data_IF_902866287110
#
_entry.id   IF_902866287110
#
_cell.length_a   1.000
_cell.length_b   1.000
_cell.length_c   1.000
_cell.angle_alpha   90.00
_cell.angle_beta   90.00
_cell.angle_gamma   90.00
#
_symmetry.space_group_name_H-M   'P 1'
#
loop_
_entity.id
_entity.type
_entity.pdbx_description
1 polymer ?
#
# COMPACT_ATOMS: atom_id res chain seq x y z
N UNK A 1 11.16 -40.07 -1.74
CA UNK A 1 10.36 -38.40 -2.00
C UNK A 1 11.26 -38.31 -0.95
N UNK A 2 12.31 -36.98 -0.77
CA UNK A 2 13.04 -36.32 0.48
C UNK A 2 12.36 -35.23 0.51
N UNK A 3 12.16 -35.00 1.88
CA UNK A 3 10.89 -34.00 2.43
C UNK A 3 12.03 -32.72 2.60
N UNK A 4 12.57 -32.43 2.27
CA UNK A 4 13.25 -30.86 2.21
C UNK A 4 12.94 -29.95 1.33
N UNK A 5 11.96 -28.99 1.23
CA UNK A 5 11.33 -28.21 0.08
C UNK A 5 12.54 -27.00 -0.07
N UNK A 6 13.77 -27.32 0.24
CA UNK A 6 14.59 -26.17 -0.31
C UNK A 6 14.83 -26.26 -1.80
N UNK A 7 13.93 -25.09 -2.33
CA UNK A 7 14.60 -25.15 -3.87
C UNK A 7 16.38 -24.27 -3.96
N UNK A 8 17.04 -24.20 -3.64
CA UNK A 8 18.52 -24.10 -3.77
C UNK A 8 18.18 -22.53 -4.52
N UNK A 9 18.01 -21.21 -3.80
CA UNK A 9 18.13 -19.86 -3.90
C UNK A 9 19.11 -19.70 -5.46
N UNK A 10 18.96 -18.85 -6.15
CA UNK A 10 19.94 -19.10 -7.75
C UNK A 10 20.79 -17.52 -7.88
N UNK A 11 21.19 -16.95 -8.11
CA UNK A 11 21.47 -15.90 -8.80
C UNK A 11 21.05 -15.85 -10.70
N UNK A 12 20.56 -16.77 -10.99
CA UNK A 12 20.41 -16.82 -12.19
C UNK A 12 19.16 -18.30 -12.15
N UNK A 13 17.72 -17.90 -12.16
CA UNK A 13 16.89 -18.80 -11.51
C UNK A 13 16.90 -19.38 -12.79
N UNK A 14 16.90 -20.76 -13.44
CA UNK A 14 16.58 -21.64 -14.80
C UNK A 14 14.96 -21.79 -14.80
N UNK A 15 13.97 -20.79 -14.80
CA UNK A 15 12.36 -21.03 -14.71
C UNK A 15 12.21 -20.07 -15.63
N UNK A 16 11.29 -20.27 -17.38
CA UNK A 16 10.57 -19.88 -17.81
C UNK A 16 9.36 -19.36 -16.90
N UNK A 17 8.92 -18.32 -16.63
CA UNK A 17 7.67 -17.86 -15.78
C UNK A 17 6.64 -18.01 -16.45
N UNK A 18 6.63 -18.81 -17.96
CA UNK A 18 5.50 -18.84 -18.25
C UNK A 18 4.42 -20.38 -18.23
N UNK A 19 5.93 -21.33 -17.86
CA UNK A 19 5.85 -22.51 -17.55
C UNK A 19 6.01 -22.99 -15.82
N UNK A 20 6.21 -22.07 -15.31
CA UNK A 20 6.91 -22.32 -13.76
C UNK A 20 5.78 -22.20 -12.90
N UNK A 21 4.91 -22.61 -11.81
CA UNK A 21 4.17 -22.36 -11.08
C UNK A 21 4.31 -20.87 -9.89
N UNK A 22 3.35 -20.42 -9.66
CA UNK A 22 3.34 -18.90 -9.28
C UNK A 22 3.50 -19.46 -7.93
N UNK A 23 3.77 -20.74 -6.90
CA UNK A 23 4.12 -20.78 -5.97
C UNK A 23 5.81 -20.86 -6.00
N UNK A 24 6.12 -21.58 -6.73
CA UNK A 24 7.71 -21.74 -7.46
C UNK A 24 8.32 -20.21 -7.30
N UNK A 25 7.54 -19.49 -8.08
CA UNK A 25 8.16 -18.22 -8.33
C UNK A 25 8.11 -17.25 -7.34
N UNK A 26 6.84 -17.05 -6.60
CA UNK A 26 6.92 -16.42 -5.47
C UNK A 26 8.52 -17.23 -4.28
N UNK A 27 8.53 -18.44 -4.04
CA UNK A 27 9.38 -19.61 -3.30
C UNK A 27 10.75 -19.11 -3.81
N UNK A 28 11.22 -18.79 -4.92
CA UNK A 28 12.50 -18.29 -5.50
C UNK A 28 13.02 -16.88 -5.62
N UNK A 29 11.56 -16.16 -5.65
CA UNK A 29 11.63 -14.99 -5.58
C UNK A 29 12.39 -14.52 -4.29
N UNK A 30 11.42 -14.98 -2.85
CA UNK A 30 11.99 -14.59 -1.74
C UNK A 30 13.27 -15.18 -1.39
N UNK A 31 13.43 -16.29 -1.91
CA UNK A 31 15.05 -16.92 -1.13
C UNK A 31 16.08 -16.17 -2.17
N UNK A 32 15.72 -15.78 -3.31
CA UNK A 32 17.05 -14.87 -3.61
C UNK A 32 17.20 -13.51 -3.34
N UNK A 33 15.71 -12.83 -2.67
CA UNK A 33 16.20 -11.46 -1.60
C UNK A 33 17.60 -11.89 -0.75
N UNK A 34 17.59 -13.25 -0.07
CA UNK A 34 18.30 -13.19 0.83
C UNK A 34 19.76 -14.11 0.77
N UNK A 35 19.94 -14.65 -1.11
CA UNK A 35 20.55 -15.24 -1.17
C UNK A 35 22.25 -14.39 -1.46
N UNK A 36 23.52 -14.86 -1.39
CA UNK A 36 24.27 -14.01 -1.63
C UNK A 36 25.18 -13.86 -3.23
N UNK A 37 24.97 -12.60 -3.05
CA UNK A 37 25.47 -12.41 -4.52
C UNK A 37 26.92 -13.03 -4.89
N UNK A 38 26.79 -13.12 -6.29
CA UNK A 38 28.02 -14.00 -6.92
C UNK A 38 29.59 -13.50 -6.81
N UNK A 39 30.39 -13.84 -5.95
CA UNK A 39 31.78 -13.83 -5.75
C UNK A 39 32.36 -12.87 -6.42
N UNK A 40 32.52 -12.92 -7.91
CA UNK A 40 33.16 -11.77 -8.42
C UNK A 40 32.38 -10.35 -8.26
N UNK A 41 31.21 -10.08 -8.49
CA UNK A 41 30.01 -8.94 -8.23
C UNK A 41 30.60 -8.38 -6.83
N UNK A 42 30.44 -9.62 -5.23
CA UNK A 42 31.03 -8.84 -4.17
C UNK A 42 32.12 -8.31 -4.33
N UNK A 43 33.09 -8.77 -4.84
CA UNK A 43 34.66 -8.61 -4.38
C UNK A 43 34.90 -6.84 -5.26
N UNK A 44 34.01 -7.02 -6.34
CA UNK A 44 33.82 -5.90 -7.32
C UNK A 44 33.05 -4.47 -6.47
N UNK A 45 32.08 -5.37 -5.95
CA UNK A 45 31.41 -3.77 -5.29
C UNK A 45 32.14 -3.57 -4.10
N UNK A 46 32.57 -4.46 -3.06
CA UNK A 46 33.52 -4.53 -2.15
C UNK A 46 34.94 -3.28 -2.36
N UNK A 47 35.23 -3.33 -3.42
CA UNK A 47 36.25 -2.46 -3.92
C UNK A 47 36.15 -1.35 -4.15
N UNK A 48 34.81 -0.96 -4.86
CA UNK A 48 34.57 0.41 -4.93
C UNK A 48 33.76 0.70 -3.42
N UNK A 49 33.07 0.09 -2.61
CA UNK A 49 32.43 0.93 -1.33
C UNK A 49 33.75 1.34 -0.27
N UNK A 50 35.01 0.22 -0.55
CA UNK A 50 35.84 0.37 0.23
C UNK A 50 36.32 2.18 -0.06
N UNK A 51 36.54 2.62 -1.34
CA UNK A 51 37.02 3.66 -1.77
C UNK A 51 36.06 5.14 -1.32
N UNK A 52 34.28 4.15 -1.49
CA UNK A 52 33.42 5.41 -0.88
C UNK A 52 33.47 5.48 0.66
N UNK A 53 33.73 4.43 1.82
CA UNK A 53 33.72 4.79 3.12
C UNK A 53 34.84 5.61 3.62
N UNK A 54 36.38 5.51 2.57
CA UNK A 54 37.15 6.44 2.60
C UNK A 54 36.61 8.03 2.51
N UNK A 55 35.88 8.01 1.16
CA UNK A 55 35.81 9.70 0.98
C UNK A 55 34.36 9.80 2.18
N UNK A 56 33.85 8.88 2.71
CA UNK A 56 32.52 9.43 3.67
C UNK A 56 33.60 9.83 5.22
N UNK A 57 34.48 8.94 5.94
CA UNK A 57 35.18 9.31 6.68
C UNK A 57 35.57 10.69 6.73
N UNK A 58 36.35 10.96 5.48
CA UNK A 58 37.09 12.17 4.96
C UNK A 58 35.89 13.51 4.78
N UNK A 59 34.65 13.22 4.27
CA UNK A 59 34.12 13.81 4.67
C UNK A 59 33.10 14.35 6.39
N UNK A 60 33.19 13.39 7.17
CA UNK A 60 32.35 13.33 8.26
C UNK A 60 33.47 14.26 9.08
N UNK A 61 35.10 13.71 9.10
CA UNK A 61 35.98 15.00 9.58
C UNK A 61 36.36 16.00 9.37
N UNK A 62 36.01 16.33 7.60
CA UNK A 62 35.77 18.07 7.54
C UNK A 62 34.38 18.85 7.94
N UNK A 63 33.68 17.97 7.74
CA UNK A 63 32.28 18.37 8.72
C UNK A 63 32.49 18.46 9.92
N UNK A 64 32.88 17.87 10.93
CA UNK A 64 32.91 17.93 12.26
C UNK A 64 33.64 19.20 12.74
N UNK A 65 35.52 19.30 12.27
CA UNK A 65 35.95 20.05 12.07
C UNK A 65 35.27 21.34 11.78
N UNK A 66 34.60 21.73 10.61
CA UNK A 66 33.86 23.01 10.28
C UNK A 66 33.00 23.21 10.91
N UNK A 67 32.15 22.51 11.89
CA UNK A 67 31.24 22.62 12.45
C UNK A 67 31.54 23.54 13.72
N UNK A 68 32.66 23.42 14.36
CA UNK A 68 33.71 23.99 15.39
C UNK A 68 33.45 25.43 15.24
N UNK A 69 33.19 26.97 15.70
CA UNK A 69 33.39 27.93 15.77
C UNK A 69 34.88 28.10 16.11
N UNK A 70 35.17 29.05 15.02
CA UNK A 70 36.34 29.17 14.90
C UNK A 70 37.60 28.30 14.34
N UNK A 71 36.87 27.29 14.27
CA UNK A 71 38.02 26.68 13.26
C UNK A 71 38.47 26.51 12.11
N UNK A 72 39.56 26.33 11.75
CA UNK A 72 39.93 26.88 10.08
C UNK A 72 39.46 25.70 9.34
N UNK A 73 38.37 26.46 8.45
CA UNK A 73 37.93 25.44 7.28
C UNK A 73 38.62 24.69 6.23
N UNK A 74 38.19 23.45 6.12
CA UNK A 74 39.05 22.24 5.65
C UNK A 74 37.89 21.64 4.37
N UNK A 75 38.24 22.01 3.17
CA UNK A 75 37.57 21.54 1.85
C UNK A 75 36.51 20.22 2.26
N UNK A 76 35.54 20.46 2.32
CA UNK A 76 34.70 18.85 2.51
C UNK A 76 34.92 18.48 1.13
N UNK A 77 35.08 16.94 1.00
CA UNK A 77 35.03 16.22 -0.31
C UNK A 77 33.30 16.15 -0.95
N UNK A 78 33.38 15.81 -2.43
CA UNK A 78 32.29 15.80 -2.83
C UNK A 78 32.05 14.28 -2.89
N UNK A 79 30.91 14.06 -2.35
CA UNK A 79 30.29 12.77 -2.74
C UNK A 79 30.26 12.21 -3.93
N UNK A 80 30.13 11.23 -4.81
CA UNK A 80 30.48 10.37 -5.73
C UNK A 80 28.93 10.09 -6.44
N UNK A 81 28.83 10.91 -7.56
CA UNK A 81 27.10 10.01 -8.05
C UNK A 81 27.29 8.99 -8.44
N UNK A 82 26.77 7.78 -7.91
CA UNK A 82 27.01 6.72 -8.48
C UNK A 82 26.09 5.60 -9.16
N UNK A 83 24.67 5.91 -8.95
CA UNK A 83 22.99 6.21 -9.83
C UNK A 83 22.18 7.42 -9.18
N UNK A 84 21.03 6.76 -10.56
CA UNK A 84 20.23 7.65 -10.86
C UNK A 84 18.89 6.71 -10.91
N UNK A 85 17.94 7.12 -9.99
CA UNK A 85 16.18 6.75 -10.83
C UNK A 85 16.09 6.90 -11.95
N UNK A 86 15.26 6.76 -12.70
CA UNK A 86 14.74 6.93 -14.15
C UNK A 86 14.32 8.31 -13.82
N UNK A 87 13.88 9.15 -15.21
CA UNK A 87 13.68 10.29 -14.87
C UNK A 87 11.89 10.35 -15.64
N UNK A 88 11.43 10.90 -14.90
CA UNK A 88 9.89 11.14 -15.65
C UNK A 88 9.77 11.34 -17.36
N UNK A 89 10.75 11.72 -18.07
CA UNK A 89 10.53 11.42 -19.40
C UNK A 89 10.98 9.54 -19.73
N UNK A 90 11.33 8.95 -18.65
CA UNK A 90 11.98 7.57 -18.87
C UNK A 90 10.86 6.67 -18.37
N UNK A 91 10.05 7.26 -17.54
CA UNK A 91 9.18 6.53 -16.68
C UNK A 91 8.22 7.55 -15.68
N UNK A 92 6.88 6.75 -16.06
CA UNK A 92 5.58 6.90 -14.96
C UNK A 92 6.03 7.35 -13.83
N UNK A 93 6.48 6.48 -13.46
CA UNK A 93 6.87 6.48 -11.65
C UNK A 93 8.52 7.71 -11.45
N UNK A 94 9.19 7.95 -12.18
CA UNK A 94 10.43 8.06 -12.15
C UNK A 94 10.71 9.53 -11.85
N UNK A 95 11.62 9.48 -11.16
CA UNK A 95 11.90 11.02 -10.36
C UNK A 95 13.19 11.48 -10.86
N UNK A 96 14.26 10.71 -11.01
CA UNK A 96 15.59 11.38 -11.56
C UNK A 96 16.55 12.00 -10.31
N UNK A 97 16.17 11.21 -9.10
CA UNK A 97 17.03 11.21 -8.17
C UNK A 97 18.53 10.67 -8.24
N UNK A 98 19.37 11.60 -8.05
CA UNK A 98 20.71 11.27 -8.18
C UNK A 98 21.03 10.87 -6.51
N UNK A 99 21.65 9.30 -6.60
CA UNK A 99 22.33 8.81 -5.49
C UNK A 99 23.60 8.70 -5.32
N UNK A 100 24.24 9.08 -4.32
CA UNK A 100 25.58 8.90 -4.11
C UNK A 100 26.31 8.00 -3.89
N UNK A 101 27.30 7.82 -3.47
CA UNK A 101 28.28 6.98 -2.88
C UNK A 101 28.16 6.28 -1.60
N UNK A 102 27.60 7.84 -0.80
CA UNK A 102 27.40 7.59 0.58
C UNK A 102 25.81 6.89 1.12
N UNK A 103 24.96 7.41 -0.34
CA UNK A 103 23.35 6.95 -0.17
C UNK A 103 23.12 5.68 -0.20
N UNK A 104 23.83 4.90 -0.94
CA UNK A 104 24.19 3.41 -1.39
C UNK A 104 24.73 2.46 -0.28
N UNK A 105 26.20 3.15 -0.05
CA UNK A 105 27.11 2.53 0.83
C UNK A 105 26.59 2.50 2.45
N UNK A 106 25.68 3.73 2.99
CA UNK A 106 25.33 3.81 4.32
C UNK A 106 24.51 2.49 4.74
N UNK A 107 23.97 1.76 3.62
CA UNK A 107 23.16 1.12 4.38
C UNK A 107 23.51 -0.44 4.61
N UNK A 108 24.69 -0.58 3.90
CA UNK A 108 26.18 -1.89 4.31
C UNK A 108 26.16 -2.48 5.86
N UNK A 109 25.97 -1.25 6.76
CA UNK A 109 26.59 -1.67 7.89
C UNK A 109 25.44 -2.66 8.73
N UNK A 110 26.45 -3.57 9.41
CA UNK A 110 25.23 -4.15 10.46
C UNK A 110 24.40 -3.68 11.32
N UNK A 111 25.25 -2.59 11.45
CA UNK A 111 24.23 -1.32 12.82
C UNK A 111 23.86 -0.11 12.28
N UNK A 112 23.62 -0.25 10.81
CA UNK A 112 23.09 1.20 10.29
C UNK A 112 21.74 0.80 9.76
N UNK A 113 21.21 2.06 9.63
CA UNK A 113 19.96 1.94 9.14
C UNK A 113 19.88 1.89 7.54
N UNK A 114 19.10 2.28 6.87
CA UNK A 114 18.37 2.56 5.51
C UNK A 114 18.18 3.87 5.38
N UNK A 115 18.87 4.81 4.49
CA UNK A 115 18.71 5.98 4.50
C UNK A 115 17.34 6.32 3.70
N UNK A 116 16.75 7.80 4.23
CA UNK A 116 15.07 7.78 3.31
C UNK A 116 15.73 8.00 1.75
N UNK A 117 16.06 8.73 1.40
CA UNK A 117 16.33 8.24 -0.38
C UNK A 117 16.79 7.07 -1.00
N UNK A 118 17.58 6.59 0.16
CA UNK A 118 17.81 5.03 -0.75
C UNK A 118 16.54 4.13 -0.62
N UNK A 119 15.49 3.95 0.64
CA UNK A 119 14.33 3.77 0.66
C UNK A 119 13.50 3.92 -0.68
N UNK A 120 13.21 5.18 -0.75
CA UNK A 120 12.51 6.12 -1.77
C UNK A 120 13.32 5.31 -3.49
N UNK A 121 14.28 6.02 -3.54
CA UNK A 121 14.77 4.96 -5.00
C UNK A 121 14.99 3.53 -4.90
N UNK A 122 14.63 2.65 -3.91
CA UNK A 122 14.70 1.65 -4.31
C UNK A 122 13.33 1.05 -4.05
N UNK A 123 12.14 1.86 -3.55
CA UNK A 123 10.70 1.61 -3.66
C UNK A 123 9.87 2.10 -5.54
N UNK A 124 10.98 3.00 -6.04
CA UNK A 124 10.78 3.63 -7.49
C UNK A 124 11.12 2.64 -8.13
N UNK A 125 12.40 1.69 -8.28
CA UNK A 125 12.88 0.90 -9.02
C UNK A 125 12.01 -0.80 -8.97
N UNK A 126 11.48 -0.60 -7.79
CA UNK A 126 10.56 -1.77 -7.39
C UNK A 126 9.48 -1.71 -8.77
N UNK A 127 8.92 0.10 -8.03
CA UNK A 127 7.19 0.15 -9.28
C UNK A 127 7.73 0.44 -10.37
N UNK A 128 8.81 0.90 -10.56
CA UNK A 128 9.23 0.80 -12.55
C UNK A 128 9.53 -0.14 -12.92
N UNK A 129 10.38 -1.35 -12.50
CA UNK A 129 10.76 -2.80 -12.39
C UNK A 129 8.77 -3.74 -13.44
N UNK A 130 8.27 -3.26 -11.40
CA UNK A 130 6.55 -4.37 -11.87
C UNK A 130 6.08 -3.73 -12.96
N UNK A 131 6.42 -2.09 -13.20
CA UNK A 131 5.02 -1.47 -14.62
C UNK A 131 5.62 -2.00 -16.16
N UNK A 132 7.07 -2.34 -15.85
CA UNK A 132 7.69 -2.35 -17.14
C UNK A 132 7.84 -3.85 -17.61
N UNK A 133 7.89 -4.66 -16.20
CA UNK A 133 7.20 -6.37 -16.31
C UNK A 133 6.36 -6.72 -17.04
N UNK A 134 5.05 -5.99 -16.11
CA UNK A 134 3.99 -5.87 -16.88
C UNK A 134 3.53 -5.61 -18.02
N UNK A 135 3.99 -4.53 -18.20
CA UNK A 135 3.30 -3.72 -19.72
C UNK A 135 4.02 -4.76 -21.11
N UNK A 136 4.76 -5.89 -20.48
CA UNK A 136 5.39 -6.75 -21.99
C UNK A 136 4.62 -7.63 -21.63
N UNK A 137 3.69 -8.33 -20.72
CA UNK A 137 2.69 -9.48 -20.90
C UNK A 137 1.33 -9.67 -21.84
N UNK A 138 1.81 -10.45 -22.46
CA UNK A 138 0.49 -10.52 -23.66
C UNK A 138 -0.62 -10.29 -23.09
N UNK A 139 -1.62 -9.87 -23.59
CA UNK A 139 -2.95 -9.02 -23.95
C UNK A 139 -3.36 -10.32 -23.75
N UNK A 140 -4.65 -10.93 -22.38
CA UNK A 140 -5.77 -11.78 -22.51
C UNK A 140 -7.26 -11.27 -23.52
N UNK A 141 -7.00 -10.35 -24.15
CA UNK A 141 -7.64 -10.07 -25.43
C UNK A 141 -7.25 -9.54 -26.45
N UNK A 142 -6.73 -10.47 -27.37
CA UNK A 142 -5.96 -10.17 -28.67
C UNK A 142 -6.31 -8.88 -29.50
N UNK A 143 -7.90 -8.22 -29.42
CA UNK A 143 -8.20 -7.35 -29.68
C UNK A 143 -8.12 -6.22 -29.12
N UNK A 144 -7.61 -5.85 -27.60
CA UNK A 144 -7.07 -4.90 -27.36
C UNK A 144 -5.61 -4.91 -27.12
N UNK A 145 -5.20 -3.89 -27.16
CA UNK A 145 -3.82 -3.59 -26.77
C UNK A 145 -3.36 -3.05 -25.24
N UNK A 146 -2.67 -3.59 -25.03
CA UNK A 146 -2.10 -3.48 -23.49
C UNK A 146 -1.48 -2.17 -23.26
N UNK A 147 -2.07 -0.96 -23.06
CA UNK A 147 -0.91 0.15 -23.06
C UNK A 147 -0.11 -0.15 -22.50
N UNK A 148 1.51 0.42 -22.80
CA UNK A 148 2.80 0.47 -21.95
C UNK A 148 2.14 0.89 -20.77
N UNK A 149 2.36 0.80 -19.35
CA UNK A 149 1.94 1.40 -18.37
C UNK A 149 3.45 1.49 -17.78
N UNK A 150 4.56 1.68 -17.95
CA UNK A 150 5.76 2.32 -17.60
C UNK A 150 5.75 3.69 -18.36
N UNK A 151 5.42 3.81 -19.61
CA UNK A 151 5.78 5.04 -20.48
C UNK A 151 5.21 6.27 -19.54
N UNK A 152 5.77 7.21 -19.86
CA UNK A 152 5.42 8.68 -19.64
C UNK A 152 4.30 9.01 -20.08
N UNK A 153 2.96 9.65 -19.50
CA UNK A 153 1.84 9.79 -19.66
C UNK A 153 1.10 9.20 -19.66
N UNK A 154 1.52 7.52 -19.30
CA UNK A 154 0.37 6.82 -18.99
C UNK A 154 0.66 6.47 -17.22
N UNK A 155 -0.85 5.61 -17.11
CA UNK A 155 -1.14 5.37 -16.16
C UNK A 155 -0.45 4.05 -15.15
N UNK A 156 0.28 4.44 -14.35
CA UNK A 156 1.53 3.39 -13.40
C UNK A 156 0.02 1.79 -13.53
N UNK A 157 0.89 0.75 -13.18
CA UNK A 157 -0.13 -0.17 -12.04
C UNK A 157 0.61 -0.25 -10.84
N UNK A 158 1.79 0.31 -10.77
CA UNK A 158 2.38 0.38 -9.30
C UNK A 158 2.92 1.41 -9.16
N UNK A 159 2.50 2.55 -7.99
CA UNK A 159 3.17 3.89 -7.51
C UNK A 159 3.63 3.69 -6.72
N UNK A 160 3.99 4.76 -6.08
CA UNK A 160 4.56 4.86 -4.49
C UNK A 160 4.24 6.23 -3.88
N UNK A 161 4.48 6.74 -2.96
CA UNK A 161 4.27 8.11 -2.40
C UNK A 161 5.24 7.78 -1.46
N UNK A 162 6.57 9.32 -2.11
CA UNK A 162 7.89 8.84 -0.94
C UNK A 162 7.30 9.26 0.57
N UNK A 163 8.57 8.73 1.30
CA UNK A 163 8.77 9.30 2.73
C UNK A 163 8.17 10.39 3.31
N UNK A 164 8.07 11.37 2.38
CA UNK A 164 7.57 13.09 2.25
C UNK A 164 6.13 12.93 2.72
N UNK A 165 5.31 11.82 2.71
CA UNK A 165 4.23 11.65 2.62
C UNK A 165 3.92 11.82 4.38
N UNK A 166 4.58 11.52 5.06
CA UNK A 166 4.27 11.87 6.59
C UNK A 166 4.12 12.90 6.75
N UNK A 167 4.79 14.01 6.40
CA UNK A 167 4.48 15.55 6.36
C UNK A 167 3.22 15.69 5.81
N UNK A 168 3.12 15.47 4.97
CA UNK A 168 1.61 15.64 4.02
C UNK A 168 0.91 15.21 4.76
N UNK A 169 0.51 14.00 5.40
CA UNK A 169 -0.28 13.15 6.33
C UNK A 169 -0.27 13.84 7.85
N UNK A 170 0.19 14.61 8.52
CA UNK A 170 0.42 15.02 9.65
C UNK A 170 -0.17 16.46 9.36
N UNK A 171 -0.30 17.39 7.87
CA UNK A 171 -1.29 18.05 8.38
C UNK A 171 -2.81 17.78 8.21
N UNK A 172 -3.17 16.67 7.80
CA UNK A 172 -4.61 16.27 7.93
C UNK A 172 -5.05 14.83 6.75
N UNK A 173 -6.08 14.25 7.09
CA UNK A 173 -6.59 13.50 5.90
C UNK A 173 -7.43 13.96 4.48
N UNK A 174 -7.81 15.69 4.75
CA UNK A 174 -8.11 16.55 3.71
C UNK A 174 -7.02 16.87 3.41
N UNK A 175 -6.13 17.36 3.25
CA UNK A 175 -4.97 17.67 3.05
C UNK A 175 -4.19 16.92 2.15
N UNK A 176 -3.81 15.45 2.49
CA UNK A 176 -3.65 14.44 2.02
C UNK A 176 -4.64 13.79 0.58
N UNK A 177 -5.47 13.97 0.78
CA UNK A 177 -6.31 13.29 -0.32
C UNK A 177 -6.51 14.38 -1.66
N UNK A 178 -6.29 16.33 -1.25
CA UNK A 178 -6.17 16.83 -1.91
C UNK A 178 -4.84 16.52 -2.95
N UNK A 179 -3.48 16.30 -2.14
CA UNK A 179 -2.52 16.16 -2.61
C UNK A 179 -2.32 14.73 -3.80
N UNK A 180 -2.98 13.70 -3.33
CA UNK A 180 -3.27 12.61 -3.75
C UNK A 180 -4.07 13.10 -4.99
N UNK A 181 -5.03 13.77 -5.09
CA UNK A 181 -6.43 14.43 -6.44
C UNK A 181 -5.26 15.28 -7.69
N UNK A 182 -4.03 15.64 -6.82
CA UNK A 182 -2.88 16.37 -7.94
C UNK A 182 -1.76 15.37 -8.27
N UNK A 183 -2.15 14.34 -8.25
CA UNK A 183 -0.53 13.01 -8.49
C UNK A 183 -1.89 12.13 -9.18
N UNK A 184 -3.00 11.51 -8.91
CA UNK A 184 -3.91 11.13 -10.11
C UNK A 184 -5.26 11.40 -9.61
N UNK A 185 -5.91 11.25 -11.32
CA UNK A 185 -7.17 11.58 -11.07
C UNK A 185 -8.28 9.89 -10.73
N UNK A 186 -9.28 10.10 -9.71
CA UNK A 186 -10.24 9.01 -9.30
C UNK A 186 -10.00 7.94 -10.34
N UNK A 187 -10.39 8.28 -11.38
CA UNK A 187 -10.43 6.94 -12.66
C UNK A 187 -8.96 6.67 -12.85
N UNK A 188 -7.94 7.25 -13.15
CA UNK A 188 -6.51 6.84 -12.73
C UNK A 188 -6.10 5.47 -11.56
N UNK A 189 -6.86 6.47 -10.21
CA UNK A 189 -6.85 5.61 -9.20
C UNK A 189 -6.57 4.21 -9.08
N UNK A 190 -8.70 3.92 -9.79
CA UNK A 190 -8.55 2.36 -10.28
C UNK A 190 -8.24 1.95 -10.84
N UNK A 191 -7.12 2.54 -11.73
CA UNK A 191 -6.12 1.56 -12.26
C UNK A 191 -5.32 1.28 -12.21
N UNK A 192 -4.66 1.61 -10.63
CA UNK A 192 -3.79 1.27 -10.22
C UNK A 192 -4.13 -0.58 -9.22
N UNK A 193 -2.93 -1.10 -9.57
CA UNK A 193 -2.67 -2.57 -8.78
C UNK A 193 -2.46 -2.09 -7.16
N UNK A 194 -1.31 -1.24 -6.94
CA UNK A 194 -0.78 -1.02 -5.74
C UNK A 194 -0.35 0.54 -6.07
N UNK A 195 -0.76 1.25 -4.92
CA UNK A 195 -0.01 2.46 -4.22
C UNK A 195 0.94 2.43 -3.24
N UNK A 196 2.39 2.30 -2.84
CA UNK A 196 2.63 2.16 -1.43
C UNK A 196 3.07 3.46 -1.09
N UNK A 197 2.69 3.94 0.23
CA UNK A 197 2.99 4.89 1.40
C UNK A 197 3.94 4.26 2.38
N UNK A 198 5.38 4.68 2.28
CA UNK A 198 6.52 4.70 3.25
C UNK A 198 5.61 5.89 4.48
N UNK A 199 5.64 4.85 5.36
CA UNK A 199 5.43 5.58 6.96
C UNK A 199 6.64 5.49 7.77
N UNK A 200 7.25 6.68 8.00
CA UNK A 200 8.27 7.09 9.06
C UNK A 200 7.41 7.51 10.54
N UNK A 201 8.34 7.19 11.54
CA UNK A 201 7.90 7.59 12.77
C UNK A 201 9.17 7.69 13.48
N UNK A 202 9.13 8.94 14.44
CA UNK A 202 10.09 9.57 14.89
C UNK A 202 11.40 10.46 14.34
N UNK A 203 11.43 11.39 14.61
CA UNK A 203 12.63 12.36 14.10
C UNK A 203 14.17 12.08 13.73
N UNK A 204 14.67 12.34 12.81
CA UNK A 204 15.82 12.75 12.48
C UNK A 204 16.55 13.29 13.08
N UNK A 205 16.67 13.08 14.29
CA UNK A 205 17.48 13.66 15.16
C UNK A 205 18.74 13.08 15.28
N UNK A 206 20.40 13.99 14.93
CA UNK A 206 21.57 13.46 15.54
C UNK A 206 21.45 11.83 15.77
N UNK A 207 21.46 10.89 14.65
CA UNK A 207 21.92 9.73 14.82
C UNK A 207 21.18 9.04 15.35
N UNK A 208 19.55 9.17 15.16
CA UNK A 208 18.33 8.56 16.19
C UNK A 208 17.55 8.44 14.08
N UNK A 209 17.93 7.33 13.56
CA UNK A 209 16.91 7.16 12.91
C UNK A 209 15.60 6.66 13.07
N UNK A 210 14.59 7.10 12.24
CA UNK A 210 13.03 7.02 12.79
C UNK A 210 12.62 5.26 12.46
N UNK A 211 11.98 5.00 12.67
CA UNK A 211 11.31 3.65 12.31
C UNK A 211 10.72 3.96 10.86
N UNK A 212 10.41 3.09 9.82
CA UNK A 212 9.81 3.09 8.96
C UNK A 212 9.11 1.57 8.62
N UNK A 213 7.56 1.54 7.84
CA UNK A 213 6.64 0.89 7.50
C UNK A 213 6.39 1.32 6.07
N UNK A 214 5.47 0.64 5.59
CA UNK A 214 4.75 0.73 4.32
C UNK A 214 3.24 0.08 4.56
N UNK A 215 2.43 1.19 4.31
CA UNK A 215 0.82 1.32 4.10
C UNK A 215 0.62 0.88 2.48
N UNK A 216 0.53 -0.23 1.68
CA UNK A 216 0.20 -0.76 0.52
C UNK A 216 -1.46 -0.54 0.40
N UNK A 217 -1.75 0.18 -0.47
CA UNK A 217 -2.78 0.45 -0.73
C UNK A 217 -3.57 -0.24 -2.22
N UNK A 218 -4.30 -1.05 -2.20
CA UNK A 218 -4.99 -1.69 -3.36
C UNK A 218 -6.09 -1.79 -4.18
N UNK A 219 -6.48 -1.22 -5.04
CA UNK A 219 -7.66 -0.09 -5.63
C UNK A 219 -8.31 -1.68 -6.00
N UNK A 220 -7.29 -2.31 -7.41
CA UNK A 220 -7.82 -2.96 -7.92
C UNK A 220 -8.51 -4.15 -6.66
N UNK A 221 -7.92 -4.54 -5.69
CA UNK A 221 -8.37 -5.16 -4.63
C UNK A 221 -9.51 -5.09 -3.49
N UNK A 222 -9.67 -3.46 -3.47
CA UNK A 222 -10.19 -2.58 -2.45
C UNK A 222 -9.50 -3.26 -0.56
N UNK A 223 -8.10 -3.10 -1.28
CA UNK A 223 -7.10 -3.63 0.57
C UNK A 223 -6.16 -2.78 1.02
N UNK A 224 -6.47 -2.60 2.33
CA UNK A 224 -5.23 -1.94 2.65
C UNK A 224 -4.39 -2.62 3.52
N UNK A 225 -2.70 -2.33 3.61
CA UNK A 225 -2.12 -3.38 4.11
C UNK A 225 -1.09 -2.25 4.71
N UNK A 226 -1.39 -2.61 6.21
CA UNK A 226 -0.08 -2.19 6.91
C UNK A 226 0.64 -2.78 7.16
N UNK A 227 2.37 -2.65 6.52
CA UNK A 227 3.08 -3.47 6.95
C UNK A 227 4.31 -2.82 8.11
N UNK A 228 4.53 -3.43 9.01
CA UNK A 228 5.41 -3.10 9.92
C UNK A 228 6.65 -4.06 10.49
N UNK A 229 7.94 -4.42 10.56
CA UNK A 229 8.58 -5.32 11.09
C UNK A 229 8.67 -5.18 12.51
N UNK A 230 7.96 -4.15 13.21
CA UNK A 230 8.69 -3.95 14.73
C UNK A 230 7.15 -4.53 15.79
N UNK A 231 6.13 -5.20 14.41
CA UNK A 231 4.60 -5.48 15.01
C UNK A 231 4.08 -4.18 15.66
N UNK A 232 3.95 -3.21 15.00
CA UNK A 232 3.45 -2.31 15.04
C UNK A 232 1.84 -2.13 14.41
N UNK A 233 1.07 -2.12 14.85
CA UNK A 233 -0.33 -2.50 13.81
C UNK A 233 -0.81 -0.94 13.20
N UNK A 234 -0.22 -0.01 13.52
CA UNK A 234 -0.94 1.48 13.41
C UNK A 234 -1.91 1.92 13.54
N UNK A 235 -2.74 1.56 14.28
CA UNK A 235 -4.14 1.92 14.95
C UNK A 235 -3.70 2.95 15.75
N UNK A 236 -4.73 3.80 15.79
CA UNK A 236 -5.04 4.89 16.95
C UNK A 236 -5.02 4.68 18.23
N UNK A 237 -5.04 3.74 18.53
CA UNK A 237 -5.14 3.14 19.80
C UNK A 237 -4.10 2.02 20.00
N UNK A 238 -2.63 2.09 19.24
CA UNK A 238 -1.84 1.42 19.38
C UNK A 238 -0.70 1.98 19.77
N UNK A 239 0.71 1.59 20.38
CA UNK A 239 1.57 2.68 20.96
C UNK A 239 2.45 3.13 19.44
N UNK A 240 2.16 3.17 18.66
CA UNK A 240 2.54 2.86 17.53
C UNK A 240 2.57 4.06 16.20
N UNK A 241 2.26 3.85 14.69
CA UNK A 241 2.39 4.72 13.82
C UNK A 241 0.66 6.26 13.48
N UNK A 242 0.38 5.17 14.06
CA UNK A 242 -1.74 5.36 14.56
C UNK A 242 -1.97 6.33 12.98
N UNK A 243 -1.78 5.39 12.08
CA UNK A 243 -1.62 5.97 10.78
C UNK A 243 -2.55 5.75 9.84
N UNK A 244 -3.36 4.07 10.21
CA UNK A 244 -4.43 3.52 9.57
C UNK A 244 -5.28 4.41 9.56
N UNK A 245 -6.23 4.77 10.60
CA UNK A 245 -7.74 5.55 10.72
C UNK A 245 -7.25 7.43 9.51
N UNK A 246 -6.43 7.43 9.49
CA UNK A 246 -5.77 8.36 8.51
C UNK A 246 -6.21 8.14 6.78
N UNK A 247 -5.87 7.43 6.57
CA UNK A 247 -5.71 6.76 5.46
C UNK A 247 -7.34 6.02 4.97
N UNK A 248 -7.98 5.84 6.28
CA UNK A 248 -9.40 5.48 5.68
C UNK A 248 -10.02 6.98 5.74
N UNK A 249 -9.52 7.57 6.84
CA UNK A 249 -10.43 9.14 6.19
C UNK A 249 -10.29 9.81 4.89
N UNK A 250 -9.18 9.36 4.61
CA UNK A 250 -8.31 10.13 3.08
C UNK A 250 -9.07 9.43 1.97
N UNK A 251 -9.12 7.87 2.02
CA UNK A 251 -9.52 7.58 0.87
C UNK A 251 -11.02 8.16 0.91
N UNK A 252 -11.68 8.37 2.05
CA UNK A 252 -13.15 8.48 1.91
C UNK A 252 -13.08 9.69 1.06
N UNK A 253 -12.48 11.02 1.45
CA UNK A 253 -12.46 12.20 0.84
C UNK A 253 -12.09 12.06 -0.35
N UNK A 254 -10.88 11.17 -1.10
CA UNK A 254 -10.48 11.06 -2.26
C UNK A 254 -11.21 10.30 -3.57
N UNK A 255 -11.88 9.48 -2.84
CA UNK A 255 -13.11 8.76 -3.40
C UNK A 255 -14.01 9.27 -3.67
N UNK A 256 -14.56 9.76 -2.81
CA UNK A 256 -16.10 10.78 -2.71
C UNK A 256 -17.13 9.91 -2.84
N UNK A 257 -17.87 10.79 -3.16
CA UNK A 257 -19.56 10.39 -3.12
C UNK A 257 -20.38 10.50 -4.59
N UNK A 258 -19.42 10.56 -5.54
CA UNK A 258 -19.85 10.87 -7.36
C UNK A 258 -20.47 9.13 -8.07
N UNK A 259 -20.81 8.82 -8.82
CA UNK A 259 -21.15 7.92 -9.39
C UNK A 259 -19.83 7.49 -10.18
N UNK A 260 -19.38 6.34 -10.35
CA UNK A 260 -19.65 4.93 -10.32
C UNK A 260 -20.15 4.37 -8.79
N UNK A 261 -20.86 4.16 -7.99
CA UNK A 261 -21.04 3.92 -6.92
C UNK A 261 -20.07 2.86 -6.39
N UNK A 262 -20.11 1.79 -7.01
CA UNK A 262 -18.68 0.76 -6.83
C UNK A 262 -17.21 1.96 -6.59
N UNK A 263 -17.14 2.55 -7.03
CA UNK A 263 -15.77 3.30 -6.78
C UNK A 263 -15.89 4.44 -5.46
N UNK A 264 -16.66 4.04 -4.85
CA UNK A 264 -16.33 5.06 -3.40
C UNK A 264 -16.07 4.03 -2.22
N UNK A 265 -15.53 4.81 -1.43
CA UNK A 265 -15.09 3.87 -0.60
C UNK A 265 -16.18 3.67 0.49
N UNK A 266 -16.17 2.38 0.61
CA UNK A 266 -17.26 1.67 1.57
C UNK A 266 -16.51 0.62 1.98
N UNK A 267 -17.11 1.19 4.21
CA UNK A 267 -16.27 0.00 5.00
C UNK A 267 -16.65 -1.39 4.91
N UNK A 268 -17.97 -1.57 4.50
CA UNK A 268 -18.48 -3.07 3.89
C UNK A 268 -17.63 -4.06 3.25
N UNK A 269 -16.85 -3.77 1.89
CA UNK A 269 -15.93 -4.16 0.84
C UNK A 269 -14.73 -3.68 0.80
N UNK A 270 -14.38 -2.96 1.40
CA UNK A 270 -13.05 -2.29 1.53
C UNK A 270 -12.44 -3.63 2.64
N UNK A 271 -10.63 -4.09 2.87
CA UNK A 271 -10.69 -4.85 3.97
C UNK A 271 -9.28 -4.39 3.96
N UNK A 272 -8.59 -4.75 5.56
CA UNK A 272 -7.48 -4.08 6.55
C UNK A 272 -6.97 -5.25 6.93
N UNK A 273 -5.46 -5.38 7.10
CA UNK A 273 -4.82 -5.85 6.96
C UNK A 273 -3.68 -5.86 7.92
N UNK A 274 -3.03 -5.56 9.26
CA UNK A 274 -1.99 -5.22 9.98
C UNK A 274 -1.35 -6.07 10.30
N UNK A 275 -0.31 -6.19 11.12
CA UNK A 275 0.59 -7.32 11.59
C UNK A 275 1.18 -8.54 11.11
N UNK A 276 0.81 -8.06 9.89
CA UNK A 276 1.35 -9.84 8.78
C UNK A 276 2.76 -9.45 8.41
N UNK A 277 3.93 -8.43 8.80
CA UNK A 277 5.18 -8.27 8.72
C UNK A 277 6.16 -9.67 9.25
N UNK A 278 7.19 -9.98 8.33
CA UNK A 278 8.17 -10.49 9.70
C UNK A 278 8.66 -9.76 10.33
N UNK A 279 8.69 -10.34 11.34
CA UNK A 279 9.30 -9.63 12.89
C UNK A 279 10.54 -9.37 12.85
N UNK A 280 11.16 -8.23 12.96
CA UNK A 280 12.78 -8.02 12.95
C UNK A 280 13.14 -8.03 14.70
N UNK A 281 14.63 -7.82 15.02
CA UNK A 281 15.73 -8.20 15.88
C UNK A 281 14.80 -6.92 16.41
N UNK A 282 14.65 -6.71 17.71
CA UNK A 282 14.29 -5.56 18.44
C UNK A 282 16.00 -4.23 18.47
N UNK A 283 16.84 -5.28 18.23
CA UNK A 283 17.86 -4.21 18.58
C UNK A 283 18.77 -4.16 17.19
N UNK A 284 18.00 -4.22 16.43
CA UNK A 284 18.87 -4.11 14.39
C UNK A 284 17.66 -2.76 14.02
N UNK A 285 18.53 -2.45 13.64
CA UNK A 285 18.48 -1.07 12.54
C UNK A 285 17.82 -1.58 11.08
N UNK A 286 17.07 -2.67 11.01
CA UNK A 286 16.86 -3.19 9.51
C UNK A 286 15.18 -2.80 9.46
N UNK A 287 14.97 -2.06 10.09
CA UNK A 287 13.00 -1.76 9.78
C UNK A 287 12.89 -1.02 8.01
N UNK A 288 14.06 -0.64 7.31
CA UNK A 288 13.90 -0.37 6.30
C UNK A 288 14.03 -1.65 5.04
N UNK A 289 15.03 -2.14 5.52
CA UNK A 289 15.60 -3.61 4.69
C UNK A 289 14.34 -4.56 4.66
N UNK A 290 13.61 -4.88 5.81
CA UNK A 290 11.71 -5.51 6.15
C UNK A 290 11.13 -4.64 5.53
N UNK A 291 10.75 -3.31 5.39
CA UNK A 291 9.73 -2.77 4.38
C UNK A 291 10.21 -2.44 2.64
N UNK A 292 11.29 -2.79 2.43
CA UNK A 292 12.00 -2.86 1.17
C UNK A 292 11.57 -3.97 0.68
N UNK A 293 11.58 -5.38 1.31
CA UNK A 293 11.26 -6.75 0.98
C UNK A 293 9.90 -6.95 1.14
N UNK A 294 9.09 -5.93 2.00
CA UNK A 294 7.27 -6.46 2.24
C UNK A 294 7.03 -5.84 0.56
N UNK A 295 7.55 -4.51 0.26
CA UNK A 295 7.45 -4.13 -1.19
C UNK A 295 7.53 -4.90 -2.36
N UNK A 296 8.74 -5.29 -2.53
CA UNK A 296 9.21 -6.54 -3.68
C UNK A 296 8.57 -7.56 -3.04
N UNK A 297 7.86 -8.32 -2.02
CA UNK A 297 6.91 -9.39 -1.75
C UNK A 297 5.37 -8.58 -2.73
N UNK A 298 4.86 -7.23 -2.04
CA UNK A 298 3.92 -7.22 -2.79
C UNK A 298 3.39 -6.44 -4.42
N UNK A 299 4.94 -6.25 -4.62
CA UNK A 299 4.81 -5.84 -5.97
C UNK A 299 4.85 -6.57 -7.19
N UNK A 300 5.91 -7.84 -7.17
CA UNK A 300 6.27 -9.11 -7.78
C UNK A 300 5.42 -10.05 -7.78
N UNK A 301 4.44 -10.40 -6.88
CA UNK A 301 3.14 -11.15 -6.26
C UNK A 301 4.31 -12.60 -5.97
N UNK A 302 4.35 -11.94 -5.11
CA UNK A 302 4.95 -12.90 -3.63
C UNK A 302 4.15 -12.83 -2.31
N UNK A 303 3.96 -14.75 -1.78
CA UNK A 303 4.29 -14.06 -0.18
C UNK A 303 4.57 -13.65 0.58
N UNK A 304 3.83 -12.68 1.15
CA UNK A 304 4.59 -12.07 2.62
C UNK A 304 5.59 -12.97 3.73
N UNK A 305 5.63 -14.24 3.64
CA UNK A 305 6.06 -15.01 4.68
C UNK A 305 7.52 -15.24 4.21
N UNK A 306 8.40 -14.43 3.82
CA UNK A 306 10.12 -14.54 3.87
C UNK A 306 10.97 -15.78 4.70
N UNK A 307 10.17 -15.65 6.21
CA UNK A 307 10.68 -16.20 7.48
C UNK A 307 11.58 -15.11 8.29
N UNK A 308 11.62 -15.51 9.52
CA UNK A 308 12.23 -14.29 10.39
C UNK A 308 13.96 -14.45 10.37
N UNK A 309 14.56 -13.92 9.17
CA UNK A 309 15.75 -13.78 8.67
C UNK A 309 16.75 -12.92 9.05
N UNK A 310 17.59 -13.56 10.07
CA UNK A 310 18.55 -13.26 10.75
C UNK A 310 20.45 -13.26 10.23
N UNK A 311 21.29 -12.40 11.46
CA UNK A 311 22.91 -12.86 10.97
C UNK A 311 22.83 -12.53 9.36
N UNK A 312 23.55 -13.57 9.23
CA UNK A 312 24.21 -13.82 7.25
C UNK A 312 23.17 -13.26 6.49
N UNK A 313 21.99 -14.04 6.61
CA UNK A 313 21.02 -13.90 5.65
C UNK A 313 20.32 -12.14 5.60
N UNK A 314 20.59 -11.57 6.13
CA UNK A 314 20.09 -9.74 6.53
C UNK A 314 21.35 -9.34 6.10
N UNK A 315 22.64 -9.88 6.22
CA UNK A 315 23.80 -9.12 5.20
C UNK A 315 23.65 -9.44 3.85
N UNK A 316 23.42 -10.39 3.52
CA UNK A 316 23.22 -11.11 2.63
C UNK A 316 21.93 -10.16 1.58
N UNK A 317 21.18 -9.52 2.54
CA UNK A 317 19.59 -8.80 2.22
C UNK A 317 20.42 -7.27 1.86
N UNK A 318 21.28 -7.07 2.69
CA UNK A 318 21.66 -5.68 2.72
C UNK A 318 22.84 -5.55 1.72
N UNK A 319 23.46 -5.97 1.21
CA UNK A 319 24.55 -6.58 0.13
C UNK A 319 23.58 -6.26 -0.94
N UNK A 320 22.68 -7.04 -0.99
CA UNK A 320 21.80 -7.29 -2.48
C UNK A 320 21.02 -5.63 -2.62
N UNK A 321 20.19 -5.08 -2.05
CA UNK A 321 19.47 -4.21 -2.01
C UNK A 321 20.75 -3.07 -2.32
N UNK A 322 21.81 -3.01 -1.78
CA UNK A 322 22.86 -1.68 -1.80
C UNK A 322 23.37 -1.76 -3.09
N UNK A 323 23.49 -2.95 -3.71
CA UNK A 323 24.08 -3.90 -5.04
C UNK A 323 23.29 -3.07 -6.08
N UNK A 324 21.50 -3.50 -5.62
CA UNK A 324 20.76 -3.20 -6.97
C UNK A 324 20.72 -1.11 -6.97
N UNK A 325 20.69 -0.59 -5.90
CA UNK A 325 21.02 0.64 -5.93
C UNK A 325 21.99 0.91 -6.75
N UNK A 326 23.43 0.60 -6.67
CA UNK A 326 24.57 1.31 -7.21
C UNK A 326 24.23 0.91 -8.78
N UNK A 327 23.63 -0.23 -9.10
CA UNK A 327 23.88 -1.00 -10.89
C UNK A 327 22.50 0.09 -11.15
N UNK A 328 21.87 0.79 -10.48
CA UNK A 328 20.63 1.74 -10.97
C UNK A 328 19.38 0.81 -11.43
N UNK A 329 19.13 -0.27 -10.34
CA UNK A 329 17.97 -0.96 -10.15
C UNK A 329 17.99 -2.30 -10.76
N UNK A 330 16.55 -2.90 -11.24
CA UNK A 330 16.09 -4.18 -11.76
C UNK A 330 16.49 -4.25 -12.98
N UNK A 331 16.63 -5.66 -13.82
CA UNK A 331 17.20 -6.24 -14.93
C UNK A 331 16.07 -7.00 -15.33
N UNK A 332 15.62 -7.18 -16.71
CA UNK A 332 14.49 -8.18 -17.26
C UNK A 332 15.53 -9.52 -17.27
N UNK A 333 14.43 -10.79 -17.44
CA UNK A 333 15.50 -11.56 -17.65
C UNK A 333 16.00 -11.94 -18.71
N UNK A 334 17.66 -11.90 -19.11
CA UNK A 334 18.29 -12.77 -20.49
C UNK A 334 17.90 -14.47 -20.76
N UNK A 335 17.28 -14.66 -21.69
CA UNK A 335 17.88 -16.25 -21.99
C UNK A 335 19.10 -16.65 -22.35
N UNK A 336 19.95 -15.55 -22.84
CA UNK A 336 21.24 -15.77 -23.44
C UNK A 336 22.11 -17.48 -22.83
N UNK A 337 22.69 -17.88 -23.29
CA UNK A 337 23.56 -18.78 -22.85
C UNK A 337 25.03 -18.49 -21.82
N UNK A 338 24.93 -18.52 -20.35
CA UNK A 338 25.41 -17.91 -19.43
C UNK A 338 25.40 -16.19 -19.19
N UNK A 339 24.11 -15.85 -19.77
CA UNK A 339 23.94 -14.67 -19.23
C UNK A 339 23.70 -14.28 -18.19
N UNK A 340 24.41 -13.17 -17.58
CA UNK A 340 24.58 -12.54 -16.39
C UNK A 340 22.97 -11.98 -15.69
N UNK A 341 21.69 -12.74 -15.11
CA UNK A 341 20.29 -12.88 -14.52
C UNK A 341 20.90 -12.56 -12.97
N UNK A 342 21.69 -11.52 -12.37
CA UNK A 342 22.30 -11.28 -10.90
C UNK A 342 20.94 -10.28 -10.79
N UNK A 343 20.48 -9.37 -11.47
CA UNK A 343 19.52 -8.25 -11.39
C UNK A 343 18.07 -8.94 -11.34
N UNK A 344 17.81 -9.89 -12.29
CA UNK A 344 16.74 -10.46 -12.65
C UNK A 344 15.76 -10.95 -11.39
N UNK A 345 14.44 -10.41 -10.94
CA UNK A 345 13.82 -10.66 -9.99
C UNK A 345 12.73 -11.58 -10.88
N UNK A 346 12.25 -12.74 -10.40
CA UNK A 346 11.21 -13.42 -10.81
C UNK A 346 9.71 -12.84 -10.91
N UNK A 347 8.74 -12.32 -11.40
CA UNK A 347 7.31 -11.91 -11.18
C UNK A 347 6.21 -12.73 -11.52
N UNK A 348 5.24 -12.39 -10.57
CA UNK A 348 3.71 -13.47 -11.03
C UNK A 348 2.78 -12.24 -11.11
N UNK A 349 2.41 -12.97 -12.08
CA UNK A 349 1.10 -12.04 -12.70
C UNK A 349 -0.50 -11.64 -11.36
N UNK A 350 -0.05 -12.47 -10.68
CA UNK A 350 -1.17 -12.97 -9.57
C UNK A 350 -1.82 -10.86 -9.55
N UNK A 351 -3.44 -11.38 -9.11
CA UNK A 351 -4.30 -10.22 -8.38
C UNK A 351 -3.84 -10.02 -7.21
N UNK A 352 -3.66 -9.30 -6.27
CA UNK A 352 -3.23 -8.69 -5.32
C UNK A 352 -5.04 -9.81 -4.29
N UNK A 353 -4.00 -10.17 -3.02
CA UNK A 353 -4.74 -10.62 -2.25
C UNK A 353 -6.06 -10.29 -1.10
N UNK A 354 -7.08 -10.69 -1.38
CA UNK A 354 -7.92 -10.01 -0.32
C UNK A 354 -8.90 -11.17 0.36
N UNK A 355 -8.40 -11.89 0.53
CA UNK A 355 -9.23 -13.35 1.07
C UNK A 355 -8.76 -13.13 3.11
N UNK A 356 -9.81 -13.98 3.82
CA UNK A 356 -9.55 -14.08 5.17
C UNK A 356 -8.48 -15.00 5.22
N UNK A 357 -8.20 -15.47 4.30
CA UNK A 357 -7.09 -16.64 4.02
C UNK A 357 -5.91 -16.06 4.16
N UNK A 358 -5.78 -14.87 3.88
CA UNK A 358 -4.82 -13.70 3.78
C UNK A 358 -4.72 -12.86 4.94
N UNK A 359 -5.83 -12.97 5.79
CA UNK A 359 -5.43 -12.44 7.10
C UNK A 359 -6.44 -11.07 6.78
N UNK A 360 -6.84 -10.73 5.50
CA UNK A 360 -7.76 -9.48 5.37
C UNK A 360 -9.09 -9.59 5.45
N UNK A 361 -9.51 -8.74 6.87
CA UNK A 361 -10.82 -8.35 7.64
C UNK A 361 -11.69 -7.26 6.59
N UNK A 362 -12.83 -7.19 6.60
CA UNK A 362 -13.39 -6.27 6.33
C UNK A 362 -13.24 -5.03 7.24
N UNK A 363 -13.12 -3.67 6.83
CA UNK A 363 -12.92 -2.49 7.60
C UNK A 363 -14.32 -2.32 9.11
N UNK A 364 -15.07 -2.53 8.47
CA UNK A 364 -15.99 -2.17 9.05
C UNK A 364 -15.86 -3.02 10.41
N UNK A 365 -15.65 -4.58 10.06
CA UNK A 365 -15.44 -5.39 11.31
C UNK A 365 -14.16 -5.67 11.77
N UNK A 366 -13.40 -4.26 11.37
CA UNK A 366 -11.70 -4.64 11.92
C UNK A 366 -11.82 -4.53 13.80
N UNK A 367 -10.89 -5.39 13.96
CA UNK A 367 -10.62 -5.45 15.22
C UNK A 367 -10.23 -4.31 16.12
N UNK A 368 -10.22 -3.58 16.87
CA UNK A 368 -9.39 -2.43 17.46
C UNK A 368 -9.76 -1.58 16.76
N UNK A 369 -10.14 -1.35 15.61
CA UNK A 369 -10.60 0.24 14.48
C UNK A 369 -11.29 1.52 15.35
N UNK A 370 -10.86 2.53 15.24
CA UNK A 370 -12.10 3.33 16.08
C UNK A 370 -12.59 4.01 14.95
N UNK A 371 -13.68 3.20 14.30
CA UNK A 371 -14.04 3.31 12.89
C UNK A 371 -15.48 4.28 13.06
N UNK A 372 -16.00 4.35 14.74
CA UNK A 372 -17.04 5.24 14.95
C UNK A 372 -16.67 6.72 14.90
N UNK A 373 -15.39 6.74 15.35
CA UNK A 373 -15.12 7.94 15.80
C UNK A 373 -14.52 8.97 14.06
N UNK A 374 -13.65 7.47 13.59
CA UNK A 374 -12.65 8.20 12.28
C UNK A 374 -13.47 8.57 11.10
N UNK A 375 -14.84 7.99 10.78
CA UNK A 375 -15.48 7.80 9.45
C UNK A 375 -17.04 8.68 10.16
N UNK A 376 -17.50 9.67 8.94
CA UNK A 376 -18.79 9.74 9.01
C UNK A 376 -20.18 9.21 9.12
N UNK A 377 -20.82 9.09 9.71
CA UNK A 377 -21.94 8.50 9.86
C UNK A 377 -22.35 8.26 8.39
N UNK A 378 -22.83 8.93 7.71
CA UNK A 378 -23.19 8.32 6.64
C UNK A 378 -22.39 7.52 5.60
N UNK A 379 -21.07 7.68 5.81
CA UNK A 379 -19.52 7.07 5.35
C UNK A 379 -20.02 5.75 5.71
N UNK A 380 -20.13 5.23 7.05
CA UNK A 380 -19.95 4.10 8.09
C UNK A 380 -21.49 3.26 7.43
N UNK A 381 -22.48 3.79 6.89
CA UNK A 381 -23.54 3.01 6.21
C UNK A 381 -23.67 2.62 5.02
N UNK A 382 -22.28 3.10 4.08
CA UNK A 382 -22.45 2.29 2.98
C UNK A 382 -23.05 1.09 2.44
N UNK A 383 -23.74 0.82 1.77
CA UNK A 383 -24.14 -0.39 1.18
C UNK A 383 -23.71 -0.92 -0.04
N UNK A 384 -23.09 -1.88 -0.18
CA UNK A 384 -23.00 -2.51 -1.83
C UNK A 384 -24.20 -2.83 -1.99
N UNK A 385 -25.74 -3.15 -1.65
CA UNK A 385 -26.24 -3.04 -2.69
C UNK A 385 -26.61 -2.16 -3.90
N UNK A 386 -26.41 -0.98 -3.79
CA UNK A 386 -26.41 -0.02 -4.23
C UNK A 386 -25.32 0.41 -5.14
N UNK A 387 -24.52 -0.66 -5.87
CA UNK A 387 -23.34 0.28 -6.64
C UNK A 387 -23.96 0.33 -8.29
N UNK A 388 -25.06 -0.63 -8.46
CA UNK A 388 -25.82 -0.53 -9.70
C UNK A 388 -26.66 0.59 -9.73
N UNK A 389 -26.59 1.44 -8.75
CA UNK A 389 -27.81 3.06 -8.78
C UNK A 389 -27.12 4.00 -9.67
N UNK A 390 -27.21 4.14 -11.02
CA UNK A 390 -27.05 5.00 -11.95
C UNK A 390 -26.84 6.48 -11.56
N UNK A 391 -28.10 7.32 -10.94
CA UNK A 391 -28.70 8.37 -10.54
C UNK A 391 -29.35 8.00 -9.56
N UNK A 392 -30.38 9.58 -9.02
CA UNK A 392 -31.32 10.04 -8.13
C UNK A 392 -32.50 9.91 -8.47
N UNK A 393 -32.68 9.50 -10.65
CA UNK A 393 -33.99 9.04 -10.73
C UNK A 393 -34.62 7.63 -10.36
N UNK A 394 -33.44 6.91 -10.73
CA UNK A 394 -33.39 5.51 -10.49
C UNK A 394 -33.99 5.08 -9.33
N UNK A 395 -32.62 5.76 -8.05
CA UNK A 395 -32.79 5.71 -6.69
C UNK A 395 -34.49 5.97 -5.95
N UNK A 396 -34.93 7.31 -6.88
CA UNK A 396 -36.39 7.81 -6.64
C UNK A 396 -37.75 6.63 -6.92
N UNK A 397 -37.62 5.78 -8.11
CA UNK A 397 -38.18 4.81 -8.51
C UNK A 397 -38.39 3.73 -7.48
N UNK A 398 -36.86 3.54 -6.97
CA UNK A 398 -36.42 2.17 -6.28
C UNK A 398 -37.62 2.95 -4.48
N UNK A 399 -37.52 3.98 -4.27
CA UNK A 399 -38.26 3.93 -3.11
C UNK A 399 -39.53 4.44 -3.79
N UNK A 400 -39.79 4.73 -4.54
CA UNK A 400 -41.16 4.58 -4.88
C UNK A 400 -41.98 3.41 -5.13
N UNK A 401 -41.05 2.38 -5.70
CA UNK A 401 -41.88 1.07 -6.07
C UNK A 401 -42.03 0.29 -4.30
N UNK A 402 -40.97 0.75 -3.38
CA UNK A 402 -41.15 0.32 -2.04
C UNK A 402 -41.42 1.57 -1.28
N UNK A 403 -42.45 2.01 -1.54
CA UNK A 403 -43.02 3.30 -0.39
C UNK A 403 -43.39 2.57 0.97
N UNK A 404 -43.44 1.81 1.02
CA UNK A 404 -44.17 1.29 2.38
C UNK A 404 -43.13 0.98 3.22
N UNK A 405 -41.97 1.28 2.99
CA UNK A 405 -40.22 0.71 3.66
C UNK A 405 -39.20 1.93 3.55
N UNK A 406 -39.85 3.12 2.74
CA UNK A 406 -39.88 4.40 3.01
C UNK A 406 -40.45 6.00 2.92
N UNK A 407 -41.27 5.42 3.74
CA UNK A 407 -42.30 6.67 4.09
C UNK A 407 -41.83 8.35 4.05
N UNK A 408 -42.59 8.96 3.30
CA UNK A 408 -42.15 10.32 3.09
C UNK A 408 -40.95 10.57 2.30
N UNK A 409 -39.97 9.71 1.29
CA UNK A 409 -39.03 9.63 0.32
C UNK A 409 -38.91 11.05 0.07
N UNK A 410 -40.17 11.27 -0.61
CA UNK A 410 -40.98 12.49 -1.67
C UNK A 410 -40.93 13.85 -1.08
N UNK A 411 -40.89 13.66 0.04
CA UNK A 411 -40.56 14.95 0.71
C UNK A 411 -39.71 16.46 0.02
N UNK A 412 -39.86 17.54 -0.14
CA UNK A 412 -38.68 18.36 -0.42
C UNK A 412 -37.18 18.17 0.16
N UNK A 413 -37.19 18.21 1.37
CA UNK A 413 -36.03 18.07 1.39
C UNK A 413 -35.15 16.35 1.88
N UNK A 414 -35.60 15.55 1.33
CA UNK A 414 -35.21 14.32 1.57
C UNK A 414 -34.92 14.09 -0.17
N UNK A 415 -35.85 13.98 -1.50
CA UNK A 415 -35.76 13.48 -2.49
C UNK A 415 -35.72 15.15 -3.53
N UNK A 416 -36.20 16.51 -2.84
CA UNK A 416 -36.55 17.30 -3.87
C UNK A 416 -35.52 17.97 -4.77
N UNK A 417 -35.69 18.42 -6.08
CA UNK A 417 -35.00 19.06 -6.75
C UNK A 417 -33.49 19.68 -6.52
N UNK A 418 -33.98 19.83 -5.38
CA UNK A 418 -32.03 20.80 -4.77
C UNK A 418 -31.58 19.49 -3.97
N UNK A 419 -31.86 18.84 -3.33
CA UNK A 419 -31.23 17.73 -2.83
C UNK A 419 -30.30 17.10 -3.85
N UNK A 420 -29.16 17.16 -3.60
CA UNK A 420 -28.07 15.87 -3.93
C UNK A 420 -28.20 14.74 -4.48
N UNK A 421 -27.74 14.45 -5.00
CA UNK A 421 -28.27 12.38 -5.23
C UNK A 421 -27.45 11.93 -4.07
N UNK A 422 -26.30 12.21 -4.02
CA UNK A 422 -25.16 11.49 -2.65
C UNK A 422 -26.38 11.93 -1.30
N UNK A 423 -26.74 13.03 -0.93
CA UNK A 423 -27.47 13.38 0.16
C UNK A 423 -28.80 12.32 0.43
N UNK A 424 -29.14 12.60 -0.99
CA UNK A 424 -30.98 11.26 -1.24
C UNK A 424 -30.42 9.86 -0.92
N UNK A 425 -29.52 9.36 -1.35
CA UNK A 425 -28.60 7.66 -1.16
C UNK A 425 -28.08 7.46 0.26
N UNK A 426 -27.88 8.71 1.22
CA UNK A 426 -27.51 8.29 2.45
C UNK A 426 -28.85 8.34 2.92
N UNK A 427 -29.61 9.16 2.94
CA UNK A 427 -31.00 9.19 3.50
C UNK A 427 -31.14 7.53 3.10
N UNK A 428 -31.71 7.19 1.94
CA UNK A 428 -32.07 5.77 2.19
C UNK A 428 -31.38 4.42 2.76
N UNK A 429 -29.71 4.64 2.73
CA UNK A 429 -29.18 3.71 3.56
C UNK A 429 -29.18 3.90 5.18
N UNK A 430 -29.26 5.10 5.53
CA UNK A 430 -29.50 5.25 7.14
C UNK A 430 -31.25 4.58 7.08
N UNK A 431 -32.50 4.19 6.29
CA UNK A 431 -33.20 3.96 6.29
C UNK A 431 -32.74 2.48 6.53
N UNK A 432 -32.31 2.13 5.66
CA UNK A 432 -32.28 0.48 5.68
C UNK A 432 -31.78 0.09 6.92
N UNK A 433 -30.39 0.68 7.26
CA UNK A 433 -29.80 0.31 8.41
C UNK A 433 -30.65 0.25 9.71
N UNK A 434 -31.25 1.64 9.73
CA UNK A 434 -32.38 1.37 10.72
C UNK A 434 -33.27 0.11 10.62
N UNK A 435 -33.86 -0.24 9.52
CA UNK A 435 -34.71 -1.28 9.74
C UNK A 435 -34.35 -2.58 9.73
N UNK A 436 -33.27 -2.63 9.59
CA UNK A 436 -31.94 -4.22 10.12
C UNK A 436 -32.11 -3.97 11.39
N UNK A 437 -31.83 -3.66 12.20
CA UNK A 437 -31.62 -3.31 13.60
C UNK A 437 -33.31 -3.75 14.31
N UNK A 438 -34.08 -3.12 13.56
CA UNK A 438 -35.80 -3.32 14.05
C UNK A 438 -36.38 -4.43 13.82
N UNK A 439 -35.09 -5.20 12.56
CA UNK A 439 -35.79 -6.56 12.62
C UNK A 439 -34.76 -8.30 13.13
N UNK A 440 -35.31 -7.90 14.08
CA UNK A 440 -34.06 -9.08 14.86
C UNK A 440 -34.46 -10.66 13.89
N UNK A 441 -33.64 -11.00 14.09
CA UNK A 441 -33.03 -12.61 13.19
C UNK A 441 -33.78 -13.29 13.71
N UNK A 442 -34.39 -13.64 12.11
CA UNK A 442 -35.44 -14.79 12.05
C UNK A 442 -36.86 -14.20 12.29
N UNK A 443 -37.56 -13.91 11.54
CA UNK A 443 -38.90 -13.93 11.77
C UNK A 443 -39.08 -15.56 12.30
N UNK A 444 -39.81 -16.25 13.88
CA UNK A 444 -40.42 -16.91 14.24
C UNK A 444 -41.53 -17.52 13.36
N UNK A 445 -41.25 -19.39 12.72
CA UNK A 445 -42.08 -19.81 11.88
C UNK A 445 -43.51 -19.19 11.82
N UNK A 446 -44.19 -18.78 11.75
CA UNK A 446 -45.68 -18.44 11.73
C UNK A 446 -46.86 -19.79 12.36
N UNK A 447 -46.73 -19.92 13.46
CA UNK A 447 -47.66 -21.01 14.47
C UNK A 447 -49.05 -20.24 14.21
N UNK A 448 -50.12 -21.24 13.60
CA UNK A 448 -50.99 -21.23 13.24
C UNK A 448 -52.44 -21.11 14.46
N UNK A 449 -51.67 -21.37 15.98
CA UNK A 449 -52.93 -20.95 16.75
C UNK A 449 -53.06 -19.98 17.86
N UNK A 450 -52.54 -18.50 16.76
CA UNK A 450 -52.62 -17.20 16.59
C UNK A 450 -52.18 -16.63 18.03
N UNK A 451 -51.10 -17.75 18.67
CA UNK A 451 -50.52 -17.38 19.98
C UNK A 451 -48.95 -16.61 19.97
N UNK A 452 -48.87 -15.90 18.52
CA UNK A 452 -48.21 -14.74 18.24
C UNK A 452 -48.89 -13.10 19.22
N UNK A 453 -48.73 -12.95 20.37
CA UNK A 453 -49.36 -12.32 21.13
C UNK A 453 -48.99 -10.90 20.79
N UNK A 454 -49.67 -9.66 20.12
CA UNK A 454 -49.44 -8.51 21.23
C UNK A 454 -47.78 -8.03 20.97
N UNK A 455 -47.59 -7.17 20.03
CA UNK A 455 -46.41 -6.48 19.83
C UNK A 455 -46.93 -5.78 18.54
N UNK A 456 -47.81 -4.28 18.56
CA UNK A 456 -47.91 -3.24 17.94
C UNK A 456 -46.57 -3.11 16.86
N UNK A 457 -47.33 -3.55 15.60
CA UNK A 457 -46.91 -2.20 14.65
C UNK A 457 -46.66 -0.90 14.89
N UNK A 458 -45.49 -0.40 14.95
CA UNK A 458 -45.62 1.37 15.25
C UNK A 458 -46.73 1.61 14.22
N UNK A 459 -47.84 2.55 14.64
CA UNK A 459 -48.58 3.55 13.91
C UNK A 459 -48.23 4.57 13.24
N UNK A 460 -48.67 4.76 11.86
CA UNK A 460 -47.86 5.95 11.30
C UNK A 460 -48.37 7.60 12.32
N UNK A 461 -48.73 7.30 13.12
CA UNK A 461 -49.14 8.63 14.13
C UNK A 461 -48.15 8.71 15.42
N UNK A 462 -47.26 7.90 15.72
CA UNK A 462 -46.06 8.02 16.99
C UNK A 462 -45.45 9.16 16.15
N UNK A 463 -45.51 10.22 16.85
CA UNK A 463 -44.51 11.15 16.69
C UNK A 463 -42.96 10.66 17.46
N UNK A 464 -42.26 10.15 16.12
CA UNK A 464 -40.46 10.38 16.45
C UNK A 464 -40.12 11.03 17.57
N UNK A 465 -39.36 11.19 18.16
CA UNK A 465 -38.61 12.13 18.93
C UNK A 465 -38.09 13.31 17.60
N UNK A 466 -38.84 14.45 17.69
CA UNK A 466 -38.20 15.41 17.32
C UNK A 466 -36.82 16.61 18.31
N UNK A 467 -36.51 15.25 18.91
CA UNK A 467 -35.55 15.80 20.19
C UNK A 467 -34.19 15.94 19.54
N UNK A 468 -34.03 17.19 19.16
CA UNK A 468 -32.49 18.14 18.49
C UNK A 468 -31.34 16.67 17.78
N UNK A 469 -31.66 16.59 16.72
CA UNK A 469 -30.77 16.29 15.35
C UNK A 469 -30.06 17.93 15.21
N UNK A 470 -29.29 18.62 15.65
CA UNK A 470 -28.21 19.57 14.99
C UNK A 470 -27.14 18.90 15.05
#
# INVERSE_FOLDING_TARGET
MSSNGELPARNSPSHDPKTTSTHSISLQGRAKMFHPVPEKLFNDCRRQWSGSLSRYQEYREASDTNSVPGAVEIPVPAMKIVARTPRSTESNVGTGTELSDRDVSFSMGSDTGVLKISIDAMTEFICDYANRWHSNLPSSDPSRETPNRHLPGTVPMFAYWSTHFHEVMEQGPKHAAAELTRRFSREEFWRLRYIFFLVQTGAEERDLFGHIAVCAISPEAKTIDYLCSAGDDGLIRGDGAKCVENFLAMLTIYLGDEPPLSQRFNPCDWKLRTRRSELQEQDKPDCGMFTICNIMCLAFGWELSYGARRGYEMKNCRFRICTTLYFGGFRGYNPGKGADNTFYYPLNALSPPNSLIDCFILVRQFPGLMIEETLAPDVRRRSPMYYGCPDKETLYAHCDRNKRFYPYYDRIGISGRLVPFAKFLAWVERYDLARERDVAPYPKPYRPDGSNGSKRWIPPDAHWPTGRLW
#
